data_IF_299870199038
#
_entry.id   IF_299870199038
#
_cell.length_a   1.000
_cell.length_b   1.000
_cell.length_c   1.000
_cell.angle_alpha   90.00
_cell.angle_beta   90.00
_cell.angle_gamma   90.00
#
_symmetry.space_group_name_H-M   'P 1'
#
loop_
_entity.id
_entity.type
_entity.pdbx_description
1 polymer ?
#
# COMPACT_ATOMS: atom_id res chain seq x y z
N UNK A 1 -6.05 73.04 19.41
CA UNK A 1 -5.07 71.94 18.07
C UNK A 1 -4.87 71.07 18.59
N UNK A 2 -6.04 70.04 17.95
CA UNK A 2 -5.82 68.41 18.85
C UNK A 2 -5.21 67.87 17.18
N UNK A 3 -4.39 66.99 17.71
CA UNK A 3 -3.72 66.16 16.68
C UNK A 3 -4.04 64.59 17.29
N UNK A 4 -5.03 63.95 15.97
CA UNK A 4 -6.03 62.51 15.96
C UNK A 4 -4.61 61.84 15.21
N UNK A 5 -3.85 60.68 16.06
CA UNK A 5 -2.92 59.45 15.66
C UNK A 5 -4.22 58.60 15.75
N UNK A 6 -4.14 58.44 13.84
CA UNK A 6 -4.85 57.33 13.89
C UNK A 6 -3.50 55.46 13.62
N UNK A 7 -4.21 55.13 14.96
CA UNK A 7 -3.50 53.73 14.81
C UNK A 7 -3.90 52.90 13.61
N UNK A 8 -3.05 52.65 12.91
CA UNK A 8 -2.97 51.40 11.61
C UNK A 8 -3.05 50.19 12.71
N UNK A 9 -4.10 49.31 13.25
CA UNK A 9 -3.91 48.37 13.21
C UNK A 9 -3.40 47.33 12.19
N UNK A 10 -2.77 46.73 11.83
CA UNK A 10 -2.22 45.35 10.62
C UNK A 10 -3.03 44.21 11.52
N UNK A 11 -4.42 44.01 11.11
CA UNK A 11 -4.81 42.51 11.38
C UNK A 11 -3.82 41.83 10.31
N UNK A 12 -3.05 40.71 11.08
CA UNK A 12 -2.41 40.03 10.05
C UNK A 12 -3.21 38.57 10.29
N UNK A 13 -4.02 38.59 9.37
CA UNK A 13 -5.10 37.09 9.42
C UNK A 13 -3.67 36.00 8.87
N UNK A 14 -3.08 35.65 10.07
CA UNK A 14 -2.15 34.22 9.24
C UNK A 14 -3.91 33.27 8.28
N UNK A 15 -3.75 33.24 6.87
CA UNK A 15 -4.67 32.30 6.47
C UNK A 15 -3.50 30.98 6.70
N UNK A 16 -4.08 30.18 8.02
CA UNK A 16 -4.28 28.99 7.87
C UNK A 16 -4.63 28.03 6.56
N UNK A 17 -3.71 27.89 5.85
CA UNK A 17 -4.03 27.09 4.72
C UNK A 17 -4.48 25.63 5.20
N UNK A 18 -5.56 25.39 5.56
CA UNK A 18 -5.82 23.93 5.97
C UNK A 18 -5.15 22.88 4.64
N UNK A 19 -4.23 22.56 4.34
CA UNK A 19 -3.77 21.14 3.84
C UNK A 19 -4.83 20.36 3.20
N UNK A 20 -5.58 20.69 1.98
CA UNK A 20 -7.09 19.58 1.77
C UNK A 20 -6.32 18.38 1.95
N UNK A 21 -6.34 17.56 2.87
CA UNK A 21 -6.24 15.99 2.48
C UNK A 21 -7.23 15.72 1.44
N UNK A 22 -6.41 15.38 0.68
CA UNK A 22 -7.03 14.61 -0.66
C UNK A 22 -8.06 13.50 -0.10
N UNK A 23 -9.19 13.17 -0.79
CA UNK A 23 -9.98 12.03 -0.47
C UNK A 23 -9.48 11.08 -0.19
N UNK A 24 -9.40 10.76 0.67
CA UNK A 24 -8.71 8.83 1.06
C UNK A 24 -9.60 7.92 0.23
N UNK A 25 -10.90 8.39 -0.13
CA UNK A 25 -11.95 7.13 -0.51
C UNK A 25 -10.60 6.91 -2.29
N UNK A 26 -10.57 8.02 -3.10
CA UNK A 26 -9.92 7.96 -4.46
C UNK A 26 -8.66 6.98 -4.27
N UNK A 27 -7.80 6.57 -3.20
CA UNK A 27 -6.54 5.89 -3.66
C UNK A 27 -7.21 4.97 -2.97
N UNK A 28 -8.12 4.52 -2.26
CA UNK A 28 -8.19 2.78 -1.89
C UNK A 28 -9.42 2.61 -3.27
N UNK A 29 -9.91 3.25 -3.96
CA UNK A 29 -10.48 2.42 -5.32
C UNK A 29 -9.35 2.44 -6.27
N UNK A 30 -8.39 3.03 -6.68
CA UNK A 30 -7.67 2.60 -7.59
C UNK A 30 -6.69 1.40 -6.77
N UNK A 31 -6.98 1.03 -5.60
CA UNK A 31 -6.47 -0.26 -5.25
C UNK A 31 -7.05 -1.14 -5.62
N UNK A 32 -8.37 -1.36 -5.94
CA UNK A 32 -9.54 -2.45 -6.73
C UNK A 32 -9.04 -3.05 -8.02
N UNK A 33 -8.45 -4.66 -7.38
CA UNK A 33 -8.48 -5.48 -8.76
C UNK A 33 -7.00 -6.08 -8.55
N UNK A 34 -6.58 -6.78 -9.64
CA UNK A 34 -5.66 -7.64 -9.71
C UNK A 34 -4.12 -7.09 -9.74
N UNK A 35 -2.95 -7.48 -8.95
CA UNK A 35 -1.79 -7.28 -8.75
C UNK A 35 -1.01 -8.02 -9.48
N UNK A 36 0.07 -8.20 -9.80
CA UNK A 36 1.22 -9.05 -10.10
C UNK A 36 2.37 -8.63 -9.62
N UNK A 37 2.99 -8.90 -8.59
CA UNK A 37 4.50 -8.77 -7.39
C UNK A 37 5.56 -8.32 -8.86
N UNK A 38 6.44 -7.59 -8.83
CA UNK A 38 7.41 -7.40 -10.02
C UNK A 38 8.76 -7.14 -8.94
N UNK A 39 8.68 -6.68 -7.77
CA UNK A 39 10.23 -6.47 -6.86
C UNK A 39 9.26 -6.98 -5.60
N UNK A 40 10.87 -7.29 -4.51
CA UNK A 40 10.62 -7.76 -3.45
C UNK A 40 11.99 -7.62 -2.95
N UNK A 41 11.96 -6.96 -2.10
CA UNK A 41 13.30 -7.01 -1.37
C UNK A 41 13.69 -8.16 -0.69
N UNK A 42 14.90 -8.09 -0.94
CA UNK A 42 15.81 -9.51 -0.08
C UNK A 42 15.83 -10.47 -1.53
N UNK A 43 15.08 -10.48 -2.59
CA UNK A 43 15.60 -11.35 -4.00
C UNK A 43 16.77 -11.05 -4.28
N UNK A 44 17.79 -12.07 -4.55
CA UNK A 44 18.56 -12.03 -5.72
C UNK A 44 18.85 -12.66 -6.91
N UNK A 45 17.47 -13.45 -6.86
CA UNK A 45 17.19 -13.80 -8.71
C UNK A 45 15.45 -13.99 -7.87
N UNK A 46 14.60 -12.59 -8.86
CA UNK A 46 13.40 -13.03 -8.98
C UNK A 46 12.46 -13.82 -9.00
N UNK A 47 13.17 -14.40 -10.48
CA UNK A 47 12.90 -15.61 -11.79
C UNK A 47 13.04 -16.97 -11.03
N UNK A 48 14.17 -17.10 -10.35
CA UNK A 48 14.76 -18.26 -9.68
C UNK A 48 13.38 -18.49 -8.23
N UNK A 49 13.49 -17.25 -7.75
CA UNK A 49 12.15 -17.33 -6.47
C UNK A 49 11.17 -17.87 -6.50
N UNK A 50 10.68 -17.53 -7.84
CA UNK A 50 9.18 -17.41 -8.25
C UNK A 50 9.34 -18.82 -9.73
N UNK A 51 9.58 -19.50 -10.16
CA UNK A 51 9.98 -20.27 -11.41
C UNK A 51 8.41 -20.97 -11.69
N UNK A 52 7.32 -21.25 -10.82
CA UNK A 52 6.23 -21.96 -11.40
C UNK A 52 5.06 -20.77 -11.42
N UNK A 53 5.14 -19.89 -10.43
CA UNK A 53 4.08 -18.99 -10.34
C UNK A 53 4.15 -17.60 -9.89
N UNK A 54 3.70 -16.22 -10.46
CA UNK A 54 4.54 -15.11 -9.66
C UNK A 54 3.27 -14.91 -8.70
N UNK A 55 3.41 -14.34 -7.10
CA UNK A 55 2.28 -14.00 -6.56
C UNK A 55 2.09 -12.65 -7.46
N UNK A 56 0.67 -12.79 -6.28
CA UNK A 56 -0.12 -11.60 -7.12
C UNK A 56 -1.53 -11.33 -5.93
N UNK A 57 -2.02 -10.46 -5.83
CA UNK A 57 -3.14 -10.11 -4.90
C UNK A 57 -4.13 -9.22 -5.51
N UNK A 58 -5.37 -9.76 -5.25
CA UNK A 58 -6.37 -8.87 -5.69
C UNK A 58 -6.82 -8.35 -4.67
N UNK A 59 -7.62 -7.18 -5.11
CA UNK A 59 -8.22 -6.34 -3.64
C UNK A 59 -9.58 -6.17 -3.95
N UNK A 60 -10.25 -6.81 -3.34
CA UNK A 60 -11.93 -6.23 -3.31
C UNK A 60 -12.17 -5.20 -2.38
N UNK A 61 -12.20 -3.65 -2.76
CA UNK A 61 -12.28 -2.13 -1.82
C UNK A 61 -13.77 -2.78 -1.04
N UNK A 62 -14.76 -3.11 -2.10
CA UNK A 62 -16.39 -3.01 -1.75
C UNK A 62 -16.41 -3.66 -0.82
N UNK A 63 -16.07 -5.29 -1.02
CA UNK A 63 -16.23 -6.56 -0.29
C UNK A 63 -15.21 -6.23 1.50
N UNK A 64 -14.46 -5.09 1.37
CA UNK A 64 -13.30 -5.45 2.10
C UNK A 64 -12.59 -6.45 2.49
N UNK A 65 -12.19 -7.54 1.31
CA UNK A 65 -11.18 -8.66 1.27
C UNK A 65 -10.45 -8.42 0.21
N UNK A 66 -9.55 -9.22 0.30
CA UNK A 66 -7.79 -9.64 -0.15
C UNK A 66 -7.93 -11.12 -0.93
N UNK A 67 -7.62 -11.11 -1.90
CA UNK A 67 -7.18 -13.00 -2.16
C UNK A 67 -5.99 -12.78 -2.73
N UNK A 68 -5.31 -14.05 -3.30
CA UNK A 68 -3.82 -14.35 -4.06
C UNK A 68 -3.50 -15.43 -4.25
N UNK A 69 -2.12 -14.86 -4.19
CA UNK A 69 -1.03 -16.26 -4.41
C UNK A 69 0.05 -15.97 -3.67
N UNK A 70 1.09 -16.76 -2.98
CA UNK A 70 2.27 -16.17 -2.51
C UNK A 70 3.34 -16.54 -3.55
N UNK A 71 2.68 -17.34 -5.08
CA UNK A 71 3.97 -18.50 -5.87
C UNK A 71 3.75 -19.47 -5.40
N UNK A 72 3.50 -19.77 -4.24
CA UNK A 72 3.14 -21.73 -3.36
C UNK A 72 1.40 -21.69 -3.54
N UNK A 73 0.86 -20.82 -2.61
CA UNK A 73 -0.44 -21.12 -1.79
C UNK A 73 -1.05 -20.07 -2.20
N UNK A 74 -2.29 -20.39 -2.52
CA UNK A 74 -3.74 -19.47 -2.30
C UNK A 74 -3.90 -18.88 -0.91
N UNK A 75 -4.43 -17.29 -0.89
CA UNK A 75 -4.46 -17.05 0.57
C UNK A 75 -5.71 -16.29 0.30
N UNK A 76 -6.58 -16.39 1.38
CA UNK A 76 -7.92 -15.12 1.56
C UNK A 76 -7.79 -14.14 3.01
N UNK A 77 -7.86 -12.98 3.08
CA UNK A 77 -8.48 -12.92 4.11
C UNK A 77 -9.34 -11.23 4.05
N UNK A 78 -9.19 -10.34 5.27
CA UNK A 78 -9.84 -9.14 5.13
C UNK A 78 -8.74 -7.95 4.36
N UNK A 79 -9.42 -7.14 4.17
CA UNK A 79 -8.42 -5.52 3.44
C UNK A 79 -9.10 -4.80 4.83
N UNK A 80 -7.94 -4.13 5.22
CA UNK A 80 -7.54 -3.18 6.67
C UNK A 80 -6.60 -2.21 5.94
N UNK A 81 -7.25 -1.35 5.70
CA UNK A 81 -7.02 0.14 5.31
C UNK A 81 -7.24 1.22 5.59
N UNK A 82 -7.24 2.43 6.02
CA UNK A 82 -7.00 3.72 6.47
C UNK A 82 -6.27 4.71 6.34
N UNK A 83 -6.81 5.37 4.93
CA UNK A 83 -6.16 6.56 4.28
C UNK A 83 -5.25 5.68 2.96
N UNK A 84 -3.67 5.93 3.14
CA UNK A 84 -2.61 5.03 2.93
C UNK A 84 -1.77 3.73 3.65
N UNK A 85 -2.56 3.87 4.55
CA UNK A 85 -2.49 2.76 5.28
C UNK A 85 -2.87 1.58 5.07
N UNK A 86 -2.06 0.52 4.97
CA UNK A 86 -2.42 -0.89 5.27
C UNK A 86 -1.71 -1.47 5.62
N UNK A 87 -2.58 -2.81 6.48
CA UNK A 87 -2.36 -3.76 7.30
C UNK A 87 -2.35 -5.34 6.93
N UNK A 88 -1.78 -6.46 6.99
CA UNK A 88 -1.49 -7.46 6.77
C UNK A 88 -1.18 -8.39 8.16
N UNK A 89 -1.49 -7.70 8.99
CA UNK A 89 -1.26 -8.34 10.60
C UNK A 89 -2.56 -9.10 10.75
N UNK A 90 -3.70 -9.23 10.53
CA UNK A 90 -4.57 -10.02 10.51
C UNK A 90 -4.11 -11.77 10.20
N UNK A 91 -4.99 -12.44 10.63
CA UNK A 91 -4.52 -14.08 10.01
C UNK A 91 -5.47 -14.24 8.65
N UNK A 92 -4.46 -14.94 8.08
CA UNK A 92 -5.37 -14.84 6.39
C UNK A 92 -5.82 -16.54 6.80
N UNK A 93 -6.54 -16.79 5.35
CA UNK A 93 -6.71 -18.58 5.57
C UNK A 93 -6.05 -18.74 4.44
N UNK A 94 -4.95 -19.44 4.38
CA UNK A 94 -4.26 -20.17 3.12
C UNK A 94 -4.04 -21.61 3.24
N UNK A 95 -3.75 -22.19 1.86
CA UNK A 95 -3.85 -23.53 1.35
C UNK A 95 -1.98 -23.97 1.68
N UNK A 96 -2.00 -25.32 2.14
CA UNK A 96 -0.91 -25.79 3.21
C UNK A 96 0.19 -26.58 1.82
N UNK A 97 0.33 -26.29 0.49
CA UNK A 97 0.86 -26.86 -0.13
C UNK A 97 2.30 -26.32 0.12
N UNK A 98 3.20 -27.70 -0.15
CA UNK A 98 4.85 -27.95 0.12
C UNK A 98 5.35 -27.34 -1.66
N UNK A 99 6.44 -26.15 -1.33
CA UNK A 99 6.52 -25.68 -2.53
C UNK A 99 8.08 -25.60 -1.99
N UNK A 100 9.27 -25.99 -3.00
CA UNK A 100 10.88 -26.11 -3.10
C UNK A 100 10.89 -24.38 -2.77
N UNK A 101 12.40 -23.52 -2.06
CA UNK A 101 12.69 -22.45 -2.36
C UNK A 101 12.06 -22.09 -1.33
N UNK A 102 12.74 -20.61 -1.09
CA UNK A 102 11.83 -19.21 -0.27
C UNK A 102 11.21 -18.03 -0.25
N UNK A 103 10.36 -18.71 -2.06
CA UNK A 103 9.78 -17.60 -2.14
C UNK A 103 8.64 -16.77 -1.45
N UNK A 104 8.22 -18.19 -1.00
CA UNK A 104 6.45 -18.12 -0.12
C UNK A 104 7.03 -17.40 1.23
N UNK A 105 7.65 -17.50 2.27
CA UNK A 105 8.26 -17.54 3.39
C UNK A 105 8.75 -15.86 3.08
N UNK A 106 9.69 -15.26 1.90
CA UNK A 106 9.91 -14.25 1.49
C UNK A 106 8.79 -13.19 1.35
N UNK A 107 7.87 -13.88 0.66
CA UNK A 107 6.43 -12.77 -0.10
C UNK A 107 5.87 -12.51 1.27
N UNK A 108 5.87 -13.88 2.46
CA UNK A 108 5.05 -13.31 3.92
C UNK A 108 5.68 -12.62 5.01
N UNK A 109 6.89 -12.78 4.71
CA UNK A 109 7.54 -12.21 5.52
C UNK A 109 7.69 -10.51 5.09
N UNK A 110 7.28 -10.17 3.76
CA UNK A 110 7.51 -8.54 3.66
C UNK A 110 6.15 -8.33 3.35
N UNK A 111 5.18 -9.23 3.37
CA UNK A 111 3.86 -8.61 3.39
C UNK A 111 3.62 -7.94 4.63
N UNK A 112 3.84 -8.92 5.66
CA UNK A 112 4.00 -7.89 7.18
C UNK A 112 4.68 -6.78 7.55
N UNK A 113 5.02 -6.61 7.15
CA UNK A 113 6.31 -5.17 7.35
C UNK A 113 5.97 -3.89 6.89
N UNK A 114 4.74 -4.85 6.07
CA UNK A 114 4.35 -3.09 4.96
C UNK A 114 3.11 -2.19 6.38
N UNK A 115 3.51 -0.91 5.72
CA UNK A 115 2.76 -0.33 6.88
C UNK A 115 1.79 0.88 6.12
N UNK A 116 2.41 1.26 4.72
CA UNK A 116 1.35 2.25 3.88
C UNK A 116 1.42 1.73 2.10
N UNK A 117 0.75 1.94 1.40
CA UNK A 117 0.62 1.95 -0.09
C UNK A 117 0.93 3.08 -0.76
N UNK A 118 1.27 3.22 -2.08
CA UNK A 118 1.19 3.96 -2.67
C UNK A 118 0.99 3.46 -4.32
N UNK A 119 0.16 4.05 -5.26
CA UNK A 119 0.14 3.49 -6.94
C UNK A 119 0.24 4.89 -7.01
N UNK A 120 1.39 4.60 -8.26
CA UNK A 120 2.04 5.27 -8.94
C UNK A 120 1.07 5.43 -10.77
N UNK A 121 0.39 6.46 -10.63
CA UNK A 121 0.25 6.12 -11.98
C UNK A 121 -0.94 4.97 -12.78
N UNK A 122 -1.86 4.81 -11.90
CA UNK A 122 -2.78 4.05 -11.60
C UNK A 122 -2.23 2.27 -12.12
N UNK A 123 -0.68 2.18 -12.58
CA UNK A 123 -0.79 1.26 -12.62
C UNK A 123 0.66 0.37 -11.97
N UNK A 124 0.91 1.21 -10.87
CA UNK A 124 1.67 0.68 -10.17
C UNK A 124 1.75 0.85 -8.71
N UNK A 125 1.92 -0.42 -8.65
CA UNK A 125 1.29 -0.10 -6.66
C UNK A 125 2.66 -0.19 -5.98
N UNK A 126 3.24 0.27 -4.86
CA UNK A 126 4.01 0.37 -4.32
C UNK A 126 3.68 -0.41 -2.49
N UNK A 127 4.04 -1.61 -2.19
CA UNK A 127 4.21 -1.47 -0.44
C UNK A 127 5.29 -1.00 0.17
N UNK A 128 4.99 0.16 0.96
CA UNK A 128 6.00 0.92 2.16
C UNK A 128 6.40 0.47 2.99
N UNK A 129 7.30 0.32 3.72
CA UNK A 129 7.76 -0.09 5.44
C UNK A 129 8.86 1.34 5.47
N UNK A 130 8.13 2.36 6.02
CA UNK A 130 8.67 3.81 6.15
C UNK A 130 8.78 4.38 4.95
N UNK A 131 9.75 5.28 4.54
CA UNK A 131 9.97 5.46 3.20
C UNK A 131 10.61 4.57 2.06
N UNK A 132 11.06 2.80 2.35
CA UNK A 132 11.03 2.37 1.76
C UNK A 132 10.13 1.36 0.78
N UNK A 133 10.26 1.23 -0.22
CA UNK A 133 9.27 0.33 -0.81
C UNK A 133 9.68 -0.93 -0.89
N UNK A 134 9.58 -1.68 -0.32
CA UNK A 134 9.59 -3.01 -0.24
C UNK A 134 9.10 -3.87 -0.95
N UNK A 135 7.71 -3.73 -1.41
CA UNK A 135 7.50 -5.28 -2.70
C UNK A 135 6.63 -3.86 -3.47
N UNK A 136 6.56 -3.70 -4.58
CA UNK A 136 6.11 -3.24 -6.13
C UNK A 136 5.17 -4.26 -6.87
N UNK A 137 4.41 -4.24 -7.36
CA UNK A 137 3.54 -4.68 -8.18
C UNK A 137 2.65 -4.19 -9.08
N UNK A 138 2.64 -4.89 -10.34
CA UNK A 138 1.99 -4.06 -11.60
C UNK A 138 0.81 -4.79 -11.51
N UNK A 139 -0.68 -3.71 -12.24
CA UNK A 139 -1.85 -3.92 -12.26
C UNK A 139 -1.96 -4.97 -13.52
N UNK A 140 -2.45 -5.75 -13.10
CA UNK A 140 -3.50 -6.86 -14.06
C UNK A 140 -4.90 -6.46 -15.17
#
# INVERSE_FOLDING_TARGET
>A
MFMSIVIFACKNEAKKTAAASAPVIADSVKLNGNWQLNYITGATNFDSLYPAKIPAINFDVVAKKISGNTGCNSFSGKLVTEGSKISFADPMIMTKMFCPGDGEPLFLQNLQKVETYLIVNDTTLNFMMGELAIMKFSKK
#
